data_IF_515182244668
#
_entry.id   IF_515182244668
#
_cell.length_a   1.000
_cell.length_b   1.000
_cell.length_c   1.000
_cell.angle_alpha   90.00
_cell.angle_beta   90.00
_cell.angle_gamma   90.00
#
_symmetry.space_group_name_H-M   'P 1'
#
loop_
_entity.id
_entity.type
_entity.pdbx_description
1 polymer ?
#
# COMPACT_ATOMS: atom_id res chain seq x y z
N UNK A 1 -16.73 -12.17 1.43
CA UNK A 1 -16.27 -12.52 2.74
C UNK A 1 -16.28 -12.35 3.23
N UNK A 2 -17.30 -10.76 3.66
CA UNK A 2 -17.55 -10.23 5.13
C UNK A 2 -19.22 -10.26 5.02
N UNK A 3 -19.95 -10.35 5.50
CA UNK A 3 -21.39 -10.02 5.49
C UNK A 3 -21.59 -8.77 5.35
N UNK A 4 -22.38 -8.29 4.36
CA UNK A 4 -22.48 -6.32 4.69
C UNK A 4 -22.48 -5.84 6.14
N UNK A 5 -23.44 -6.38 6.77
CA UNK A 5 -24.13 -5.96 8.47
C UNK A 5 -22.70 -5.87 9.18
N UNK A 6 -21.72 -6.76 9.07
CA UNK A 6 -20.78 -6.54 9.64
C UNK A 6 -19.38 -5.89 8.97
N UNK A 7 -19.45 -5.60 7.92
CA UNK A 7 -18.39 -4.86 6.67
C UNK A 7 -17.80 -3.90 7.26
N UNK A 8 -19.00 -3.11 8.11
CA UNK A 8 -18.10 -1.73 8.98
C UNK A 8 -17.20 -1.85 10.14
N UNK A 9 -18.05 -2.74 10.97
CA UNK A 9 -17.44 -3.14 12.38
C UNK A 9 -16.09 -3.87 11.89
N UNK A 10 -16.21 -5.35 11.06
CA UNK A 10 -15.19 -5.90 10.69
C UNK A 10 -13.67 -4.36 10.55
N UNK A 11 -14.20 -4.01 9.39
CA UNK A 11 -13.16 -3.04 8.82
C UNK A 11 -12.37 -2.29 9.63
N UNK A 12 -13.42 -1.55 10.19
CA UNK A 12 -13.01 -0.86 11.61
C UNK A 12 -12.13 -1.19 12.39
N UNK A 13 -12.21 -2.91 12.82
CA UNK A 13 -11.72 -3.41 13.87
C UNK A 13 -10.12 -4.03 12.79
N UNK A 14 -10.03 -4.21 12.00
CA UNK A 14 -8.51 -4.43 10.86
C UNK A 14 -7.56 -2.94 11.15
N UNK A 15 -8.69 -1.74 10.86
CA UNK A 15 -7.73 -0.85 10.67
C UNK A 15 -7.14 -0.14 11.89
N UNK A 16 -7.63 -1.10 13.63
CA UNK A 16 -6.81 -0.90 14.70
C UNK A 16 -5.81 -1.37 14.63
N UNK A 17 -5.35 -3.04 13.85
CA UNK A 17 -4.32 -3.63 13.65
C UNK A 17 -3.09 -2.80 13.32
N UNK A 18 -3.59 -1.67 12.61
CA UNK A 18 -2.62 -0.97 11.54
C UNK A 18 -1.98 0.28 12.17
N UNK A 19 -3.00 0.53 12.93
CA UNK A 19 -2.78 1.92 13.71
C UNK A 19 -1.94 2.14 15.10
N UNK A 20 -1.51 1.17 15.32
CA UNK A 20 -0.96 0.47 16.48
C UNK A 20 0.15 1.71 16.49
N UNK A 21 1.31 1.80 17.70
CA UNK A 21 2.46 2.84 17.72
C UNK A 21 3.82 1.22 17.72
N UNK A 22 3.66 0.45 17.45
CA UNK A 22 4.66 -0.96 17.14
C UNK A 22 4.13 -2.25 16.75
N UNK A 23 5.05 -2.66 15.91
CA UNK A 23 5.04 -4.51 15.58
C UNK A 23 4.22 -4.75 16.46
N UNK A 24 4.96 -5.00 17.76
CA UNK A 24 4.77 -5.99 18.76
C UNK A 24 3.17 -5.89 19.29
N UNK A 25 2.79 -4.88 19.77
CA UNK A 25 1.54 -4.19 19.45
C UNK A 25 0.26 -4.53 18.68
N UNK A 26 0.69 -4.28 17.13
CA UNK A 26 0.19 -4.53 16.21
C UNK A 26 -0.33 -5.62 15.95
N UNK A 27 0.91 -6.96 16.16
CA UNK A 27 0.43 -8.11 16.41
C UNK A 27 -0.57 -8.79 17.36
N UNK A 28 -0.28 -8.60 18.40
CA UNK A 28 -1.22 -8.49 19.78
C UNK A 28 -2.61 -8.27 19.01
N UNK A 29 -3.53 -7.06 18.74
CA UNK A 29 -4.37 -6.62 18.17
C UNK A 29 -4.90 -7.42 16.83
N UNK A 30 -3.73 -8.17 15.83
CA UNK A 30 -4.35 -8.68 14.85
C UNK A 30 -4.82 -10.27 15.64
N UNK A 31 -4.43 -10.57 16.38
CA UNK A 31 -4.72 -11.98 17.21
C UNK A 31 -5.86 -11.61 18.02
N UNK A 32 -6.34 -10.76 18.68
CA UNK A 32 -7.54 -10.07 19.05
C UNK A 32 -8.50 -10.32 18.23
N UNK A 33 -8.21 -9.84 16.95
CA UNK A 33 -8.78 -9.40 15.99
C UNK A 33 -9.01 -10.77 14.90
N UNK A 34 -8.38 -11.67 14.89
CA UNK A 34 -8.76 -13.13 14.42
C UNK A 34 -9.82 -13.79 15.45
N UNK A 35 -9.26 -13.78 17.12
CA UNK A 35 -10.01 -14.24 18.00
C UNK A 35 -11.26 -14.45 17.38
N UNK A 36 -11.84 -12.89 17.88
CA UNK A 36 -12.92 -12.22 17.35
C UNK A 36 -13.75 -12.68 16.50
N UNK A 37 -13.44 -12.50 14.98
CA UNK A 37 -13.79 -12.71 13.83
C UNK A 37 -13.58 -13.92 13.13
N UNK A 38 -12.15 -14.46 13.27
CA UNK A 38 -11.89 -15.48 12.36
C UNK A 38 -12.55 -16.91 12.48
N UNK A 39 -13.45 -17.22 13.86
CA UNK A 39 -14.18 -18.02 14.17
C UNK A 39 -15.55 -17.95 13.19
N UNK A 40 -16.03 -16.96 13.00
CA UNK A 40 -17.08 -16.21 11.94
C UNK A 40 -16.72 -16.23 10.77
N UNK A 41 -15.68 -15.86 10.28
CA UNK A 41 -14.93 -15.99 8.90
C UNK A 41 -13.08 -16.44 8.95
N UNK A 42 -13.82 -18.27 8.79
CA UNK A 42 -12.44 -18.66 8.56
C UNK A 42 -11.56 -18.08 7.44
N UNK A 43 -12.11 -17.50 6.44
CA UNK A 43 -11.06 -17.11 5.46
C UNK A 43 -9.94 -15.64 5.81
N UNK A 44 -10.20 -15.28 6.96
CA UNK A 44 -9.64 -14.16 7.64
C UNK A 44 -7.91 -14.57 8.10
N UNK A 45 -8.19 -16.01 8.50
CA UNK A 45 -6.59 -17.03 8.89
C UNK A 45 -5.85 -16.49 7.81
N UNK A 46 -6.80 -17.22 6.37
CA UNK A 46 -5.75 -17.21 5.38
C UNK A 46 -5.15 -15.96 4.60
N UNK A 47 -6.23 -15.15 4.66
CA UNK A 47 -5.22 -13.72 4.59
C UNK A 47 -4.14 -13.04 5.50
N UNK A 48 -3.78 -13.73 6.63
CA UNK A 48 -2.81 -13.51 7.58
C UNK A 48 -1.96 -14.29 7.76
N UNK A 49 -1.96 -15.23 7.22
CA UNK A 49 -0.94 -15.97 7.15
C UNK A 49 0.24 -15.81 7.12
N UNK A 50 0.93 -14.81 6.52
CA UNK A 50 2.01 -14.17 6.48
C UNK A 50 2.52 -12.86 7.35
N UNK A 51 2.60 -13.06 9.04
CA UNK A 51 2.64 -12.38 9.99
C UNK A 51 3.71 -11.33 9.82
N UNK A 52 4.63 -12.07 9.22
CA UNK A 52 6.24 -11.67 9.43
C UNK A 52 6.42 -10.55 8.55
N UNK A 53 5.96 -9.95 6.61
CA UNK A 53 5.72 -9.34 5.87
C UNK A 53 4.49 -8.40 6.61
N UNK A 54 3.48 -8.59 7.36
CA UNK A 54 2.65 -7.71 7.50
C UNK A 54 2.78 -6.04 7.89
N UNK A 55 3.88 -6.44 8.49
CA UNK A 55 4.18 -5.72 9.84
C UNK A 55 5.60 -4.62 9.54
N UNK A 56 6.67 -5.27 8.41
CA UNK A 56 7.66 -5.15 7.61
C UNK A 56 7.54 -3.14 7.55
N UNK A 57 6.39 -2.27 7.11
CA UNK A 57 6.38 -1.26 7.39
C UNK A 57 7.05 -0.15 8.71
N UNK A 58 6.55 -0.90 9.65
CA UNK A 58 6.94 -0.27 10.64
C UNK A 58 8.38 -0.24 11.44
N UNK A 59 9.52 -1.16 10.42
CA UNK A 59 11.25 -0.94 10.20
C UNK A 59 10.99 0.94 10.07
N UNK A 60 10.22 1.60 9.44
CA UNK A 60 10.68 2.41 8.64
C UNK A 60 9.92 3.88 9.17
N UNK A 61 10.91 4.79 8.62
CA UNK A 61 10.39 6.11 9.31
C UNK A 61 8.68 6.13 9.19
N UNK A 62 8.43 7.32 10.46
CA UNK A 62 6.93 6.84 11.11
C UNK A 62 6.40 7.91 9.68
N UNK A 63 6.93 9.09 9.44
CA UNK A 63 6.04 10.02 8.25
C UNK A 63 6.16 9.62 7.33
N UNK A 64 6.13 7.83 6.75
CA UNK A 64 6.25 7.37 5.49
C UNK A 64 5.54 5.76 5.79
N UNK A 65 5.37 5.84 7.01
CA UNK A 65 4.61 3.63 7.09
C UNK A 65 3.55 4.60 7.12
N UNK A 66 2.41 4.92 6.81
CA UNK A 66 0.80 5.49 5.96
C UNK A 66 1.11 5.10 4.26
N UNK A 67 2.41 5.72 4.08
CA UNK A 67 2.72 5.90 2.90
C UNK A 67 2.90 3.99 2.31
N UNK A 68 3.85 4.01 2.97
CA UNK A 68 3.96 2.25 2.30
C UNK A 68 3.35 1.16 2.96
N UNK A 69 2.16 0.87 4.21
CA UNK A 69 1.61 0.12 4.19
C UNK A 69 0.04 0.69 3.15
N UNK A 70 0.29 1.57 2.50
CA UNK A 70 -1.49 2.17 1.55
C UNK A 70 -0.87 1.81 0.26
N UNK A 71 -1.66 1.03 -0.52
CA UNK A 71 -1.59 1.08 -2.26
C UNK A 71 -2.07 2.50 -3.02
N UNK A 72 -2.30 3.17 -2.12
CA UNK A 72 -3.07 4.56 -2.75
C UNK A 72 -2.21 5.36 -3.95
N UNK A 73 -0.92 5.49 -3.72
CA UNK A 73 -0.07 5.60 -4.32
C UNK A 73 -0.31 5.53 -5.86
N UNK A 74 0.04 3.76 -5.96
CA UNK A 74 0.23 2.75 -7.08
C UNK A 74 -1.22 3.16 -7.26
N UNK A 75 -2.43 2.97 -6.88
CA UNK A 75 -4.05 3.32 -7.36
C UNK A 75 -4.26 4.38 -7.99
N UNK A 76 -3.44 6.05 -7.57
CA UNK A 76 -3.25 6.71 -8.47
C UNK A 76 -2.73 6.99 -9.88
N UNK A 77 -1.68 6.32 -9.73
CA UNK A 77 -0.83 6.18 -10.77
C UNK A 77 -1.74 4.94 -11.74
N UNK A 78 -1.89 4.28 -11.60
CA UNK A 78 -2.85 2.90 -12.64
C UNK A 78 -4.04 3.81 -12.67
N UNK A 79 -4.48 4.66 -12.36
CA UNK A 79 -5.73 5.31 -12.45
C UNK A 79 -5.15 6.47 -13.47
N UNK A 80 -4.33 7.04 -13.39
CA UNK A 80 -3.88 8.14 -14.13
C UNK A 80 -3.52 7.71 -15.61
N UNK A 81 -2.57 6.56 -15.30
CA UNK A 81 -2.05 5.43 -16.58
C UNK A 81 -3.56 5.06 -17.38
N UNK A 82 -4.45 4.56 -16.65
CA UNK A 82 -5.62 4.11 -17.49
C UNK A 82 -6.46 5.03 -18.45
N UNK A 83 -6.51 6.22 -17.60
CA UNK A 83 -7.33 7.43 -18.22
C UNK A 83 -6.54 7.92 -19.51
N UNK A 84 -5.18 8.00 -19.46
CA UNK A 84 -4.75 8.32 -20.68
C UNK A 84 -4.92 7.38 -21.79
N UNK A 85 -4.36 6.05 -21.41
CA UNK A 85 -4.74 4.92 -22.08
C UNK A 85 -6.44 4.69 -23.03
N UNK A 86 -7.48 5.02 -22.50
CA UNK A 86 -8.35 5.26 -23.40
C UNK A 86 -8.51 6.15 -24.01
N UNK A 87 -7.42 7.32 -23.99
CA UNK A 87 -8.08 8.37 -24.85
C UNK A 87 -7.13 7.95 -26.31
N UNK A 88 -6.72 6.99 -25.73
CA UNK A 88 -5.51 6.50 -26.99
C UNK A 88 -6.67 5.28 -28.06
N UNK A 89 -7.36 4.54 -27.62
CA UNK A 89 -8.79 4.17 -27.71
C UNK A 89 -7.86 2.14 -28.02
N UNK A 90 -6.87 2.21 -28.93
CA UNK A 90 -6.23 0.99 -29.42
C UNK A 90 -4.82 1.20 -29.62
N UNK A 91 -4.11 -0.28 -28.86
CA UNK A 91 -2.93 -0.35 -29.13
C UNK A 91 -2.65 -1.32 -30.63
N UNK A 92 -1.96 -1.26 -31.47
CA UNK A 92 -1.83 -2.01 -33.20
C UNK A 92 -1.06 -3.65 -32.21
N UNK A 93 -0.06 -3.63 -31.44
CA UNK A 93 0.62 -4.59 -30.98
C UNK A 93 1.32 -4.30 -29.80
N UNK A 94 1.99 -5.29 -28.53
CA UNK A 94 2.64 -4.98 -27.11
C UNK A 94 3.55 -4.02 -27.27
N UNK A 95 4.38 -3.78 -28.26
CA UNK A 95 5.42 -2.83 -28.53
C UNK A 95 4.63 -1.53 -28.46
N UNK A 96 3.60 -1.26 -29.12
CA UNK A 96 3.13 0.58 -29.41
C UNK A 96 2.63 0.90 -27.51
N UNK A 97 2.34 -0.75 -26.84
CA UNK A 97 1.74 -0.20 -25.33
C UNK A 97 3.14 0.14 -24.80
N UNK A 98 3.89 -0.84 -25.14
CA UNK A 98 5.07 -0.88 -23.93
C UNK A 98 5.56 0.59 -24.27
N UNK A 99 5.62 1.44 -25.42
CA UNK A 99 6.52 2.57 -25.67
C UNK A 99 5.53 3.81 -24.99
N UNK A 100 4.28 3.02 -25.36
CA UNK A 100 3.07 4.74 -24.44
C UNK A 100 3.44 4.95 -23.09
N UNK A 101 3.48 2.92 -22.61
CA UNK A 101 3.62 3.43 -21.11
C UNK A 101 4.49 4.18 -20.77
N UNK A 102 6.49 3.68 -21.16
CA UNK A 102 7.67 4.42 -21.11
C UNK A 102 7.22 5.72 -21.10
N UNK A 103 6.34 6.36 -22.10
CA UNK A 103 6.32 7.93 -22.19
C UNK A 103 5.41 8.68 -21.24
N UNK A 104 4.50 7.65 -21.08
CA UNK A 104 3.56 7.93 -19.66
C UNK A 104 4.49 8.52 -18.43
N UNK A 105 5.48 7.54 -18.21
CA UNK A 105 6.02 7.45 -17.31
C UNK A 105 6.89 8.14 -16.67
N UNK A 106 7.78 8.40 -18.37
CA UNK A 106 8.91 9.56 -18.12
C UNK A 106 8.69 10.75 -18.00
N UNK A 107 7.66 10.86 -18.80
CA UNK A 107 6.84 12.36 -18.74
C UNK A 107 6.31 12.64 -16.84
N UNK A 108 5.90 11.32 -16.47
CA UNK A 108 5.51 11.47 -14.89
C UNK A 108 6.78 11.74 -13.84
N UNK A 109 7.77 11.37 -14.12
CA UNK A 109 9.39 11.26 -13.82
C UNK A 109 10.07 12.72 -13.78
N UNK A 110 9.88 13.18 -14.98
CA UNK A 110 10.54 14.58 -15.25
C UNK A 110 8.99 15.39 -14.39
N UNK A 111 8.23 15.46 -14.36
CA UNK A 111 7.14 16.33 -13.69
C UNK A 111 7.77 16.37 -12.17
N UNK A 112 7.59 15.27 -11.73
CA UNK A 112 7.89 14.71 -10.44
C UNK A 112 9.63 15.10 -9.75
N UNK A 113 10.26 15.28 -10.89
CA UNK A 113 11.50 15.04 -10.66
C UNK A 113 11.64 16.63 -9.60
N UNK A 114 12.75 15.95 -8.34
CA UNK A 114 13.19 16.74 -7.45
C UNK A 114 12.00 16.67 -6.34
N UNK A 115 10.70 16.26 -6.49
CA UNK A 115 10.06 16.48 -5.51
C UNK A 115 9.49 15.62 -4.92
N UNK A 116 9.65 15.26 -3.76
CA UNK A 116 9.60 14.46 -2.38
C UNK A 116 8.36 14.30 -2.26
N UNK A 117 8.04 12.38 -2.48
CA UNK A 117 6.23 12.65 -1.45
C UNK A 117 6.33 12.83 0.07
N UNK A 118 4.65 13.20 0.28
CA UNK A 118 4.60 13.52 1.82
C UNK A 118 5.24 12.28 2.74
N UNK A 119 6.35 12.98 3.54
CA UNK A 119 6.54 12.34 4.85
C UNK A 119 8.35 11.97 4.10
N UNK A 120 8.70 11.86 3.31
CA UNK A 120 9.44 11.09 2.59
C UNK A 120 11.11 12.23 2.65
N UNK A 121 10.97 13.57 2.53
CA UNK A 121 11.74 14.96 2.55
C UNK A 121 12.37 14.33 3.85
N UNK A 122 11.21 14.56 4.93
CA UNK A 122 11.72 14.25 6.28
C UNK A 122 12.34 12.92 6.94
N UNK A 123 11.44 12.14 6.29
CA UNK A 123 12.23 10.31 6.52
C UNK A 123 13.51 10.09 5.41
N UNK A 124 13.76 10.97 4.94
CA UNK A 124 15.23 11.09 4.27
C UNK A 124 16.85 10.99 4.90
N UNK A 125 16.88 11.44 5.99
CA UNK A 125 18.27 11.08 6.70
C UNK A 125 18.30 9.48 7.49
N UNK A 126 17.13 8.79 7.82
CA UNK A 126 16.91 8.01 8.39
C UNK A 126 17.28 7.20 7.78
N UNK A 127 16.17 6.92 6.22
CA UNK A 127 16.46 6.48 4.99
C UNK A 127 18.02 6.28 4.58
N UNK A 128 18.09 7.01 4.62
CA UNK A 128 20.09 6.96 4.29
C UNK A 128 21.01 6.23 4.22
N UNK A 129 20.70 5.94 5.91
CA UNK A 129 21.05 5.56 7.52
C UNK A 129 20.64 3.86 6.86
N UNK A 130 19.48 3.56 6.89
CA UNK A 130 18.55 2.62 6.77
C UNK A 130 19.63 1.63 5.17
N UNK A 131 19.74 2.38 4.37
CA UNK A 131 20.48 2.09 3.30
C UNK A 131 21.77 1.85 2.96
N UNK A 132 22.79 3.20 3.67
CA UNK A 132 24.24 3.22 2.90
C UNK A 132 24.37 1.91 4.21
N UNK A 133 25.33 0.86 3.33
CA UNK A 133 26.13 -0.12 3.64
C UNK A 133 27.87 0.32 3.89
#
# INVERSE_FOLDING_TARGET
>A
LVRPSDRKIVLDARKRVYRQENAALAKQELSAFLDSYGTKYKRLHKLFQNESSLFSFYEFPKSIQQTIYTSNLIENNNKGFRHKAKLKEQFPNEDSLERFACTVYCDYNRRFSGKAHRGFQEAYPELLEMFTD
#
